data_IF_400625029844
#
_entry.id   IF_400625029844
#
_cell.length_a   1.000
_cell.length_b   1.000
_cell.length_c   1.000
_cell.angle_alpha   90.00
_cell.angle_beta   90.00
_cell.angle_gamma   90.00
#
_symmetry.space_group_name_H-M   'P 1'
#
loop_
_entity.id
_entity.type
_entity.pdbx_description
1 polymer ?
#
# COMPACT_ATOMS: atom_id res chain seq x y z
N UNK A 1 31.35 -13.30 -20.41
CA UNK A 1 30.94 -12.05 -20.43
C UNK A 1 31.78 -11.72 -18.90
N UNK A 2 32.31 -10.71 -18.63
CA UNK A 2 32.92 -10.47 -17.70
C UNK A 2 32.33 -9.81 -16.80
N UNK A 3 32.58 -9.47 -15.66
CA UNK A 3 31.68 -9.29 -14.21
C UNK A 3 31.54 -7.39 -14.64
N UNK A 4 32.21 -6.73 -15.13
CA UNK A 4 32.36 -5.39 -15.22
C UNK A 4 31.14 -5.05 -15.94
N UNK A 5 30.53 -5.92 -16.87
CA UNK A 5 29.52 -5.73 -18.49
C UNK A 5 28.25 -6.18 -17.43
N UNK A 6 28.55 -7.72 -16.98
CA UNK A 6 27.52 -8.22 -16.03
C UNK A 6 26.34 -7.42 -15.50
N UNK A 7 27.37 -6.62 -14.13
CA UNK A 7 26.77 -6.21 -13.25
C UNK A 7 26.02 -5.09 -13.01
N UNK A 8 25.47 -4.03 -14.40
CA UNK A 8 25.31 -2.68 -15.02
C UNK A 8 23.67 -3.87 -15.24
N UNK A 9 23.80 -4.47 -15.86
CA UNK A 9 22.45 -5.60 -16.66
C UNK A 9 22.07 -6.09 -15.28
N UNK A 10 22.74 -6.94 -14.85
CA UNK A 10 21.45 -7.52 -13.47
C UNK A 10 21.09 -6.45 -12.41
N UNK A 11 21.19 -5.58 -11.87
CA UNK A 11 21.04 -4.13 -11.35
C UNK A 11 20.27 -3.69 -12.38
N UNK A 12 19.89 -3.40 -13.42
CA UNK A 12 19.01 -3.16 -14.20
C UNK A 12 18.07 -3.63 -14.47
N UNK A 13 17.89 -5.07 -15.09
CA UNK A 13 17.05 -6.02 -14.73
C UNK A 13 16.31 -6.25 -12.94
N UNK A 14 16.94 -6.43 -12.39
CA UNK A 14 16.01 -6.23 -10.88
C UNK A 14 15.39 -5.10 -10.60
N UNK A 15 15.85 -3.87 -10.90
CA UNK A 15 15.17 -2.66 -10.62
C UNK A 15 13.90 -2.78 -11.56
N UNK A 16 14.18 -2.59 -12.89
CA UNK A 16 12.49 -3.04 -13.84
C UNK A 16 11.85 -4.03 -12.84
N UNK A 17 12.44 -5.59 -12.85
CA UNK A 17 11.25 -6.25 -12.41
C UNK A 17 10.83 -5.98 -11.05
N UNK A 18 11.50 -4.94 -9.79
CA UNK A 18 10.87 -4.62 -8.61
C UNK A 18 9.69 -3.61 -8.39
N UNK A 19 10.17 -2.60 -9.87
CA UNK A 19 9.36 -1.76 -10.43
C UNK A 19 7.76 -2.56 -10.68
N UNK A 20 8.17 -3.09 -11.60
CA UNK A 20 7.08 -4.29 -12.55
C UNK A 20 6.36 -5.11 -11.40
N UNK A 21 6.57 -5.16 -10.55
CA UNK A 21 5.99 -5.89 -9.35
C UNK A 21 5.15 -5.48 -8.94
N UNK A 22 5.67 -4.40 -8.18
CA UNK A 22 5.07 -2.97 -7.88
C UNK A 22 3.90 -2.21 -8.36
N UNK A 23 3.55 -2.77 -9.96
CA UNK A 23 2.78 -2.05 -10.72
C UNK A 23 1.74 -3.02 -10.92
N UNK A 24 1.74 -4.73 -10.05
CA UNK A 24 0.79 -5.37 -9.96
C UNK A 24 -0.17 -4.81 -9.06
N UNK A 25 0.18 -3.98 -8.21
CA UNK A 25 -0.65 -3.71 -6.49
C UNK A 25 -2.19 -2.91 -7.06
N UNK A 26 -3.58 -3.70 -6.75
CA UNK A 26 -4.36 -3.22 -7.16
C UNK A 26 -4.42 -2.37 -6.59
N UNK A 27 -4.49 -0.87 -7.28
CA UNK A 27 -4.78 0.60 -6.96
C UNK A 27 -6.15 0.02 -5.63
N UNK A 28 -5.98 0.52 -4.83
CA UNK A 28 -7.21 0.97 -3.86
C UNK A 28 -7.45 2.20 -3.74
N UNK A 29 -8.67 2.34 -4.43
CA UNK A 29 -8.41 4.63 -3.98
C UNK A 29 -9.66 4.38 -2.80
N UNK A 30 -9.41 6.08 -2.10
CA UNK A 30 -10.33 6.22 -1.08
C UNK A 30 -11.76 6.54 -1.99
N UNK A 31 -12.58 6.28 -1.75
CA UNK A 31 -14.23 7.23 -2.31
C UNK A 31 -14.35 7.51 -1.39
N UNK A 32 -15.09 9.19 -1.95
CA UNK A 32 -15.77 10.04 -0.89
C UNK A 32 -16.94 10.06 -0.28
N UNK A 33 -17.65 8.59 -0.82
CA UNK A 33 -18.85 8.31 -0.08
C UNK A 33 -18.54 7.42 1.08
N UNK A 34 -17.32 7.04 1.17
CA UNK A 34 -16.98 5.90 2.61
C UNK A 34 -16.54 6.61 3.38
N UNK A 35 -16.81 6.17 4.38
CA UNK A 35 -16.52 7.08 6.19
C UNK A 35 -14.48 6.37 6.14
N UNK A 36 -14.00 7.40 6.68
CA UNK A 36 -12.88 7.04 7.09
C UNK A 36 -12.16 5.53 7.29
N UNK A 37 -12.66 4.88 8.72
CA UNK A 37 -12.13 3.73 9.04
C UNK A 37 -12.17 3.20 7.53
N UNK A 38 -13.42 2.92 6.81
CA UNK A 38 -13.86 1.91 5.74
C UNK A 38 -12.73 2.19 4.93
N UNK A 39 -12.80 3.70 4.77
CA UNK A 39 -11.61 3.82 3.45
C UNK A 39 -9.83 3.45 3.76
N UNK A 40 -9.47 3.69 5.33
CA UNK A 40 -8.37 2.99 5.72
C UNK A 40 -8.14 1.84 5.34
N UNK A 41 -9.14 1.14 5.96
CA UNK A 41 -9.42 -0.54 5.93
C UNK A 41 -9.34 -1.11 4.74
N UNK A 42 -9.66 -0.77 3.13
CA UNK A 42 -10.00 -1.01 2.16
C UNK A 42 -8.26 -0.59 1.63
N UNK A 43 -7.70 -0.24 1.93
CA UNK A 43 -6.18 0.08 1.75
C UNK A 43 -4.82 -0.78 2.02
N UNK A 44 -5.44 -1.54 2.97
CA UNK A 44 -4.50 -2.83 3.68
C UNK A 44 -3.41 -2.36 4.05
N UNK A 45 -2.82 -1.09 3.95
CA UNK A 45 -1.90 -0.64 4.48
C UNK A 45 -2.04 -0.12 6.01
N UNK A 46 -3.17 0.35 6.09
CA UNK A 46 -3.14 0.73 7.67
C UNK A 46 -4.33 0.06 8.80
N UNK A 47 -3.73 -1.25 8.27
CA UNK A 47 -4.31 -2.21 9.63
C UNK A 47 -4.07 -1.86 10.96
N UNK A 48 -2.69 -1.31 11.51
CA UNK A 48 -1.99 -0.95 13.19
C UNK A 48 -3.26 0.49 12.81
N UNK A 49 -3.51 1.28 12.37
CA UNK A 49 -4.39 2.30 12.15
C UNK A 49 -5.72 2.29 12.70
N UNK A 50 -6.21 1.03 12.29
CA UNK A 50 -8.23 0.50 12.23
C UNK A 50 -7.83 -0.10 13.68
N UNK A 51 -6.83 -0.80 14.46
CA UNK A 51 -6.99 -1.47 15.16
C UNK A 51 -6.77 -0.63 16.26
N UNK A 52 -5.88 0.59 16.51
CA UNK A 52 -6.06 1.81 17.29
C UNK A 52 -6.87 2.44 17.50
N UNK A 53 -7.51 2.89 16.21
CA UNK A 53 -8.90 3.27 16.34
C UNK A 53 -10.20 2.64 17.27
N UNK A 54 -10.33 1.38 16.93
CA UNK A 54 -11.07 0.22 17.46
C UNK A 54 -10.76 -0.05 18.83
N UNK A 55 -8.88 0.14 19.40
CA UNK A 55 -8.95 0.19 20.82
C UNK A 55 -9.48 1.32 21.76
N UNK A 56 -9.67 2.65 20.51
CA UNK A 56 -10.17 3.88 21.59
C UNK A 56 -11.38 3.97 21.47
N UNK A 57 -12.01 3.22 20.85
CA UNK A 57 -13.75 3.44 20.87
C UNK A 57 -13.99 4.65 19.79
N UNK A 58 -12.83 4.87 19.22
CA UNK A 58 -13.05 6.13 18.05
C UNK A 58 -13.79 5.97 16.51
N UNK A 59 -14.04 4.69 16.40
CA UNK A 59 -14.61 4.21 15.32
C UNK A 59 -15.80 4.81 14.74
N UNK A 60 -16.46 4.95 15.51
CA UNK A 60 -18.29 5.67 15.63
C UNK A 60 -18.38 6.82 15.44
N UNK A 61 -17.28 7.59 15.77
CA UNK A 61 -16.78 9.06 15.46
C UNK A 61 -16.58 9.26 14.22
N UNK A 62 -15.88 8.25 14.22
CA UNK A 62 -15.03 8.53 12.47
C UNK A 62 -16.12 8.47 11.00
N UNK A 63 -17.55 7.19 12.10
CA UNK A 63 -18.28 7.20 10.68
C UNK A 63 -19.52 7.96 11.07
N UNK A 64 -19.73 9.17 11.47
CA UNK A 64 -20.90 10.31 11.81
C UNK A 64 -21.24 10.33 10.08
N UNK A 65 -22.22 10.62 10.09
CA UNK A 65 -23.12 10.96 9.30
C UNK A 65 -22.60 12.30 8.44
#
# INVERSE_FOLDING_TARGET
MNTRMIMPIIVGMYVTFTIGAMSLSPIVAAEESDDIPTNAQNTGQHDSLVAALAHADLVTALQAD
#
